data_IF_745947027134
#
_entry.id   IF_745947027134
#
_cell.length_a   1.000
_cell.length_b   1.000
_cell.length_c   1.000
_cell.angle_alpha   90.00
_cell.angle_beta   90.00
_cell.angle_gamma   90.00
#
_symmetry.space_group_name_H-M   'P 1'
#
loop_
_entity.id
_entity.type
_entity.pdbx_description
1 polymer ?
#
# COMPACT_ATOMS: atom_id res chain seq x y z
N UNK A 1 -11.72 19.68 8.21
CA UNK A 1 -11.96 20.86 7.65
C UNK A 1 -12.87 22.26 8.40
N UNK A 2 -12.34 22.96 8.48
CA UNK A 2 -12.56 24.49 9.31
C UNK A 2 -13.24 25.28 9.09
N UNK A 3 -14.52 25.51 8.57
CA UNK A 3 -15.93 26.40 7.80
C UNK A 3 -14.93 27.63 8.61
N UNK A 4 -14.68 28.81 7.91
CA UNK A 4 -14.68 30.23 8.41
C UNK A 4 -15.62 30.92 7.87
N UNK A 5 -16.45 31.46 8.67
CA UNK A 5 -17.65 32.16 8.53
C UNK A 5 -17.23 33.80 8.21
N UNK A 6 -17.84 34.40 7.09
CA UNK A 6 -17.52 36.29 7.51
C UNK A 6 -18.52 36.51 9.04
N UNK A 7 -18.12 38.03 9.03
CA UNK A 7 -18.92 38.87 10.15
C UNK A 7 -20.48 37.81 10.06
N UNK A 8 -21.15 38.09 8.77
CA UNK A 8 -22.61 37.56 8.73
C UNK A 8 -22.82 36.19 8.63
N UNK A 9 -21.87 35.79 9.06
CA UNK A 9 -22.55 34.19 8.93
C UNK A 9 -22.24 33.36 8.14
N UNK A 10 -21.86 34.22 6.45
CA UNK A 10 -21.64 33.50 5.12
C UNK A 10 -20.55 32.71 5.15
N UNK A 11 -20.02 31.29 4.65
CA UNK A 11 -18.67 30.57 4.37
C UNK A 11 -18.28 31.20 3.40
N UNK A 12 -16.59 32.35 3.83
CA UNK A 12 -16.20 32.34 2.91
C UNK A 12 -15.28 31.51 1.92
N UNK A 13 -15.43 31.55 0.56
CA UNK A 13 -14.84 30.73 -0.23
C UNK A 13 -13.44 30.90 0.03
N UNK A 14 -12.26 30.09 0.64
CA UNK A 14 -11.24 30.02 0.22
C UNK A 14 -10.82 29.92 -1.30
N UNK A 15 -10.08 30.86 -2.01
CA UNK A 15 -9.49 31.00 -2.81
C UNK A 15 -8.39 30.03 -3.53
N UNK A 16 -8.42 29.41 -4.76
CA UNK A 16 -7.42 29.12 -5.43
C UNK A 16 -5.95 28.60 -4.72
N UNK A 17 -6.10 26.91 -3.83
CA UNK A 17 -4.98 26.33 -4.24
C UNK A 17 -5.35 25.21 -4.61
N UNK A 18 -4.81 24.78 -6.18
CA UNK A 18 -4.40 23.60 -6.67
C UNK A 18 -3.81 22.91 -5.96
N UNK A 19 -4.22 21.76 -5.48
CA UNK A 19 -3.57 20.76 -4.52
C UNK A 19 -4.62 19.66 -5.43
N UNK A 20 -4.43 18.88 -6.55
CA UNK A 20 -4.61 17.68 -6.60
C UNK A 20 -4.26 17.06 -5.86
N UNK A 21 -4.79 16.59 -4.90
CA UNK A 21 -4.54 15.41 -3.68
C UNK A 21 -5.62 14.28 -4.26
N UNK A 22 -5.38 13.77 -4.85
CA UNK A 22 -5.49 12.39 -5.63
C UNK A 22 -5.67 11.41 -4.29
N UNK A 23 -6.52 11.47 -3.04
CA UNK A 23 -6.83 10.32 -2.39
C UNK A 23 -7.99 9.35 -2.80
N UNK A 24 -7.78 8.62 -3.77
CA UNK A 24 -8.88 7.68 -4.38
C UNK A 24 -8.62 6.09 -3.08
N UNK A 25 -9.10 6.42 -2.15
CA UNK A 25 -9.82 5.30 -1.50
C UNK A 25 -11.44 5.28 -1.31
N UNK A 26 -11.78 4.44 -2.69
CA UNK A 26 -13.18 4.02 -2.41
C UNK A 26 -13.22 2.41 -2.67
N UNK A 27 -12.62 1.62 -2.80
CA UNK A 27 -12.88 0.54 -2.74
C UNK A 27 -14.89 -0.17 -3.10
N UNK A 28 -15.74 0.37 -3.32
CA UNK A 28 -17.59 -0.30 -3.15
C UNK A 28 -17.01 -1.58 -4.55
N UNK A 29 -17.27 -2.22 -3.99
CA UNK A 29 -17.13 -3.16 -5.51
C UNK A 29 -19.00 -3.48 -5.53
N UNK A 30 -19.48 -3.05 -6.32
CA UNK A 30 -20.82 -3.01 -6.79
C UNK A 30 -20.57 -3.57 -8.52
N UNK A 31 -21.01 -4.76 -8.41
CA UNK A 31 -20.98 -5.82 -9.70
C UNK A 31 -21.83 -6.00 -10.15
N UNK A 32 -22.51 -4.82 -11.21
CA UNK A 32 -23.38 -4.79 -11.94
C UNK A 32 -21.89 -4.39 -13.56
N UNK A 33 -21.90 -5.14 -14.39
CA UNK A 33 -21.59 -4.96 -15.97
C UNK A 33 -20.37 -4.86 -16.30
N UNK A 34 -19.31 -5.61 -16.77
CA UNK A 34 -18.63 -5.16 -17.64
C UNK A 34 -16.98 -5.24 -16.56
N UNK A 35 -16.37 -6.54 -16.71
CA UNK A 35 -15.07 -7.20 -16.16
C UNK A 35 -14.14 -6.12 -17.15
N UNK A 36 -13.72 -4.89 -16.37
CA UNK A 36 -12.62 -4.39 -17.44
C UNK A 36 -11.73 -3.89 -16.51
N UNK A 37 -11.53 -4.76 -15.41
CA UNK A 37 -9.92 -4.34 -14.76
C UNK A 37 -10.00 -6.02 -14.52
N UNK A 38 -9.18 -6.45 -15.32
CA UNK A 38 -8.17 -8.01 -15.74
C UNK A 38 -7.18 -7.63 -16.66
N UNK A 39 -6.99 -6.84 -16.72
CA UNK A 39 -5.58 -5.79 -17.75
C UNK A 39 -4.02 -5.55 -16.81
N UNK A 40 -3.86 -6.01 -15.75
CA UNK A 40 -2.54 -6.31 -15.65
C UNK A 40 -2.61 -7.76 -14.80
N UNK A 41 -3.00 -8.80 -15.38
CA UNK A 41 -3.30 -9.94 -14.20
C UNK A 41 -3.41 -11.19 -15.11
N UNK A 42 -3.72 -11.20 -16.44
CA UNK A 42 -4.22 -12.38 -17.55
C UNK A 42 -3.81 -12.44 -18.87
N UNK A 43 -2.63 -12.32 -19.49
CA UNK A 43 -2.88 -11.76 -21.02
C UNK A 43 -1.65 -12.05 -21.97
N UNK A 44 -0.21 -12.46 -21.27
CA UNK A 44 1.16 -12.20 -22.07
C UNK A 44 2.32 -12.63 -20.96
N UNK A 45 1.92 -14.10 -20.90
CA UNK A 45 3.12 -15.21 -20.85
C UNK A 45 2.88 -16.22 -22.02
N UNK A 46 3.44 -14.96 -23.02
CA UNK A 46 3.56 -15.85 -24.63
C UNK A 46 5.20 -16.31 -24.50
N UNK A 47 6.24 -16.79 -23.55
CA UNK A 47 7.25 -17.36 -23.04
C UNK A 47 7.39 -17.69 -21.40
N UNK A 48 7.27 -18.91 -21.18
CA UNK A 48 7.87 -19.31 -19.56
C UNK A 48 8.80 -18.29 -18.98
N UNK A 49 9.89 -17.46 -19.80
CA UNK A 49 11.19 -16.81 -19.05
C UNK A 49 10.65 -15.24 -18.77
N UNK A 50 9.52 -14.84 -19.83
CA UNK A 50 8.83 -13.61 -19.04
C UNK A 50 8.18 -13.81 -17.81
N UNK A 51 7.07 -15.12 -17.45
CA UNK A 51 6.44 -15.14 -16.67
C UNK A 51 6.89 -15.56 -14.92
N UNK A 52 8.55 -15.96 -15.01
CA UNK A 52 9.38 -16.41 -14.04
C UNK A 52 10.50 -15.16 -13.77
N UNK A 53 10.50 -14.10 -15.06
CA UNK A 53 11.17 -12.44 -14.69
C UNK A 53 9.94 -11.77 -13.84
N UNK A 54 9.04 -12.01 -14.57
CA UNK A 54 7.07 -11.10 -13.47
C UNK A 54 6.73 -11.36 -12.14
N UNK A 55 7.41 -12.62 -11.72
CA UNK A 55 7.13 -13.27 -10.88
C UNK A 55 8.21 -12.55 -9.92
N UNK A 56 9.55 -12.77 -9.99
CA UNK A 56 10.79 -11.83 -9.19
C UNK A 56 10.46 -10.46 -9.08
N UNK A 57 9.38 -9.59 -10.14
CA UNK A 57 9.40 -8.67 -9.92
C UNK A 57 8.54 -7.75 -8.92
N UNK A 58 7.36 -8.91 -9.17
CA UNK A 58 6.15 -9.08 -8.31
C UNK A 58 6.78 -9.10 -6.49
N UNK A 59 7.22 -10.20 -6.22
CA UNK A 59 7.49 -10.38 -5.22
C UNK A 59 8.91 -9.91 -4.20
N UNK A 60 9.48 -8.40 -5.21
CA UNK A 60 10.73 -7.67 -4.98
C UNK A 60 9.40 -6.72 -4.64
N UNK A 61 8.21 -6.55 -5.24
CA UNK A 61 7.78 -5.07 -5.07
C UNK A 61 6.85 -5.49 -4.05
N UNK A 62 5.97 -6.77 -3.66
CA UNK A 62 5.70 -7.07 -2.14
C UNK A 62 6.69 -6.84 -1.31
N UNK A 63 8.07 -6.81 -1.26
CA UNK A 63 8.69 -6.91 0.23
C UNK A 63 8.91 -5.59 0.22
N UNK A 64 9.22 -4.42 -0.96
CA UNK A 64 9.67 -3.37 -0.88
C UNK A 64 8.30 -2.32 -0.11
N UNK A 65 7.04 -2.95 -0.84
CA UNK A 65 5.90 -2.29 -0.21
C UNK A 65 5.61 -2.56 1.11
N UNK A 66 5.91 -3.72 1.62
CA UNK A 66 5.42 -4.25 3.33
C UNK A 66 6.78 -3.20 3.98
N UNK A 67 8.14 -3.31 3.47
CA UNK A 67 9.27 -2.03 4.37
C UNK A 67 8.50 -0.98 4.62
N UNK A 68 7.89 0.06 3.05
CA UNK A 68 7.24 1.43 3.52
C UNK A 68 6.34 0.86 4.17
N UNK A 69 5.39 0.31 4.01
CA UNK A 69 4.11 0.02 4.63
C UNK A 69 4.45 -0.07 6.42
N UNK A 70 5.51 -0.58 6.96
CA UNK A 70 5.81 -0.77 8.37
C UNK A 70 6.38 0.33 8.98
N UNK A 71 7.49 1.15 7.76
CA UNK A 71 7.87 2.60 8.20
C UNK A 71 6.66 3.33 8.69
N UNK A 72 5.59 3.60 7.89
CA UNK A 72 4.68 4.70 8.30
C UNK A 72 3.71 4.30 9.38
N UNK A 73 3.26 2.92 9.21
CA UNK A 73 2.80 2.04 10.47
C UNK A 73 3.22 2.56 11.89
N UNK A 74 4.70 2.53 12.12
CA UNK A 74 5.41 2.91 12.89
C UNK A 74 5.46 4.29 13.37
N UNK A 75 5.57 5.16 12.46
CA UNK A 75 5.25 6.63 12.60
C UNK A 75 4.00 6.83 13.02
N UNK A 76 3.13 6.52 12.51
CA UNK A 76 1.50 5.92 12.90
C UNK A 76 1.36 5.73 14.82
N UNK A 77 2.30 4.88 15.18
CA UNK A 77 2.50 4.04 16.55
C UNK A 77 2.91 4.88 17.36
N UNK A 78 3.94 5.77 16.99
CA UNK A 78 4.86 6.98 17.91
C UNK A 78 3.56 7.93 18.05
N UNK A 79 2.70 8.63 17.19
CA UNK A 79 1.81 9.83 16.83
C UNK A 79 0.94 9.17 18.29
N UNK A 80 0.07 8.24 18.41
CA UNK A 80 -0.76 7.31 18.96
C UNK A 80 -0.48 7.05 20.64
N UNK A 81 1.13 7.30 20.93
CA UNK A 81 1.74 6.65 22.14
C UNK A 81 1.75 8.35 22.28
N UNK A 82 2.03 9.20 21.90
CA UNK A 82 1.88 10.90 21.84
C UNK A 82 0.67 11.00 22.51
N UNK A 83 -0.36 10.97 22.01
CA UNK A 83 -1.89 10.96 22.40
C UNK A 83 -2.51 10.01 23.43
N UNK A 84 -1.41 9.32 24.34
CA UNK A 84 -2.03 8.52 25.48
C UNK A 84 -2.86 7.26 24.78
N UNK A 85 -2.60 7.06 23.33
CA UNK A 85 -3.60 5.37 23.19
C UNK A 85 -2.82 4.23 22.67
N UNK A 86 -1.75 4.20 24.12
CA UNK A 86 -0.96 3.15 24.10
C UNK A 86 -0.87 1.50 23.32
N UNK A 87 -2.22 1.55 24.08
CA UNK A 87 -2.81 0.01 23.50
C UNK A 87 -2.80 0.09 22.21
N UNK A 88 -3.16 1.00 21.07
CA UNK A 88 -3.64 1.21 19.84
C UNK A 88 -2.13 1.26 19.02
N UNK A 89 -1.46 2.07 19.70
CA UNK A 89 0.11 2.11 19.13
C UNK A 89 1.04 0.49 19.39
N UNK A 90 0.45 0.08 20.69
CA UNK A 90 0.97 -1.33 20.77
C UNK A 90 0.88 -2.51 19.39
N UNK A 91 -0.30 -2.19 18.98
CA UNK A 91 -1.16 -3.21 18.19
C UNK A 91 -0.49 -2.93 16.74
N UNK A 92 -0.83 -1.52 16.66
CA UNK A 92 0.77 -0.99 15.32
C UNK A 92 1.70 -1.70 14.93
N UNK A 93 2.46 -1.74 16.34
CA UNK A 93 3.98 -2.17 16.36
C UNK A 93 3.80 -3.56 16.09
N UNK A 94 3.41 -4.05 17.07
CA UNK A 94 3.13 -5.61 16.75
C UNK A 94 2.77 -5.89 15.56
N UNK A 95 1.40 -5.50 14.50
CA UNK A 95 1.44 -5.84 13.08
C UNK A 95 2.44 -5.21 12.19
N UNK A 96 3.34 -4.31 12.83
CA UNK A 96 4.81 -4.15 11.66
C UNK A 96 5.46 -5.01 12.32
N UNK A 97 5.79 -5.72 13.53
CA UNK A 97 6.88 -6.84 13.55
C UNK A 97 6.44 -7.55 12.58
N UNK A 98 5.57 -8.22 12.35
CA UNK A 98 4.84 -9.20 11.19
C UNK A 98 4.72 -9.13 10.23
N UNK A 99 4.75 -7.86 9.83
CA UNK A 99 5.47 -7.47 7.91
C UNK A 99 6.98 -7.62 7.76
N UNK A 100 7.70 -7.93 8.78
CA UNK A 100 9.10 -7.91 8.73
C UNK A 100 9.60 -8.95 9.00
N UNK A 101 8.79 -9.78 9.82
CA UNK A 101 8.53 -11.40 9.38
C UNK A 101 8.53 -12.09 8.30
N UNK A 102 7.06 -11.74 7.70
CA UNK A 102 6.56 -11.99 6.64
C UNK A 102 7.68 -11.66 5.29
N UNK A 103 8.59 -10.22 5.58
CA UNK A 103 9.68 -9.99 4.73
C UNK A 103 10.96 -10.77 4.95
N UNK A 104 11.29 -11.65 5.90
CA UNK A 104 12.12 -12.75 5.95
C UNK A 104 11.96 -13.75 4.71
N UNK A 105 10.41 -13.93 4.34
CA UNK A 105 10.43 -15.34 4.13
C UNK A 105 9.64 -14.46 2.87
N UNK A 106 9.52 -13.79 2.23
CA UNK A 106 9.61 -13.10 1.03
C UNK A 106 10.89 -13.04 0.37
N UNK A 107 11.37 -12.94 1.20
CA UNK A 107 13.51 -12.48 1.03
C UNK A 107 13.97 -14.18 0.50
N UNK A 108 13.44 -15.05 1.33
CA UNK A 108 14.11 -16.61 1.23
C UNK A 108 13.39 -17.02 -0.29
N UNK A 109 12.21 -16.71 -0.53
CA UNK A 109 11.19 -17.25 -1.65
C UNK A 109 11.89 -16.64 -2.74
N UNK A 110 11.94 -15.18 -2.79
CA UNK A 110 12.84 -14.55 -3.74
C UNK A 110 14.03 -15.14 -4.24
N UNK A 111 15.06 -15.47 -3.28
CA UNK A 111 15.94 -16.30 -3.62
C UNK A 111 15.56 -17.06 -4.27
N UNK A 112 14.88 -17.99 -3.69
CA UNK A 112 14.57 -19.82 -4.28
C UNK A 112 14.25 -19.27 -5.41
N UNK A 113 13.06 -18.62 -5.69
CA UNK A 113 13.11 -18.62 -7.23
C UNK A 113 14.25 -17.87 -7.99
N UNK A 114 14.85 -16.81 -7.32
CA UNK A 114 16.38 -16.68 -8.56
C UNK A 114 17.55 -18.05 -8.68
N UNK A 115 17.40 -18.93 -8.09
CA UNK A 115 17.73 -19.93 -7.79
C UNK A 115 17.55 -20.80 -9.26
N UNK A 116 16.56 -20.83 -8.87
CA UNK A 116 15.36 -22.00 -10.08
C UNK A 116 15.82 -21.62 -11.09
N UNK A 117 15.59 -20.33 -11.55
CA UNK A 117 16.19 -19.29 -12.60
C UNK A 117 17.13 -19.02 -13.25
N UNK A 118 18.41 -19.18 -12.72
CA UNK A 118 19.86 -19.70 -12.94
C UNK A 118 19.81 -20.80 -13.04
N UNK A 119 19.37 -21.60 -12.60
CA UNK A 119 19.55 -23.29 -13.05
C UNK A 119 18.74 -24.08 -14.50
N UNK A 120 18.01 -23.17 -14.47
CA UNK A 120 16.85 -23.53 -16.14
C UNK A 120 17.18 -22.81 -17.26
#
# INVERSE_FOLDING_TARGET
MHLLKDENGNPIPHGGHDHEHCHEHAHEHSHDGGCAHASECGGSCNTEEKCKNETVALLTYMQQHNEQHAAELDQMADNLEKMGMSDAAKQIKDGVSDFQKGNMRLSLALTLVKEHLKEA
#
